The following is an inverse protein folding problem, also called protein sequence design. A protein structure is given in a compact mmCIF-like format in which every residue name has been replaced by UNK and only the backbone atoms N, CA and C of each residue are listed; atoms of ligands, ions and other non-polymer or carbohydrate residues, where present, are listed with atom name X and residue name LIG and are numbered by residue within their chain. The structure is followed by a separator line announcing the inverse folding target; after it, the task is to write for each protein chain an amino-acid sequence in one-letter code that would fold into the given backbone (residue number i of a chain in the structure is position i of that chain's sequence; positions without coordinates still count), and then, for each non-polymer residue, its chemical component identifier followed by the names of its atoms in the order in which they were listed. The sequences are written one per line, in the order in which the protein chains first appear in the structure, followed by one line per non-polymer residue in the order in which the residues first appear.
data_IF_052053225595
#
_entry.id   IF_052053225595
#
_cell.length_a   1.000
_cell.length_b   1.000
_cell.length_c   1.000
_cell.angle_alpha   90.00
_cell.angle_beta   90.00
_cell.angle_gamma   90.00
#
_symmetry.space_group_name_H-M   'P 1'
#
loop_
_entity.id
_entity.type
_entity.pdbx_description
1 polymer ?
#
# COMPACT_ATOMS: atom_id res chain seq x y z
N UNK A 1 -12.52 2.55 15.19
CA UNK A 1 -11.07 2.79 14.96
C UNK A 1 -10.63 2.21 13.91
N UNK A 2 -9.34 2.83 13.26
CA UNK A 2 -9.04 2.17 11.53
C UNK A 2 -7.59 1.10 12.47
N UNK A 3 -7.54 0.11 11.74
CA UNK A 3 -6.59 -0.60 11.70
C UNK A 3 -4.82 -0.38 10.86
N UNK A 4 -5.33 0.38 9.72
CA UNK A 4 -4.60 1.02 9.46
C UNK A 4 -4.70 2.07 8.26
N UNK A 5 -3.82 2.56 8.81
CA UNK A 5 -3.76 3.98 7.78
C UNK A 5 -2.55 4.81 7.18
N UNK A 6 -2.80 5.31 5.89
CA UNK A 6 -1.47 5.43 5.08
C UNK A 6 -2.27 7.02 4.59
N UNK A 7 -1.27 8.24 4.74
CA UNK A 7 -1.33 9.10 4.35
C UNK A 7 -0.49 9.31 3.21
N UNK A 8 -0.18 9.95 2.09
CA UNK A 8 1.02 10.65 1.65
C UNK A 8 2.13 9.39 1.54
N UNK A 9 1.52 8.42 1.23
CA UNK A 9 2.29 6.93 1.51
C UNK A 9 3.58 7.21 -0.33
N UNK A 10 4.55 6.77 -0.11
CA UNK A 10 5.20 7.14 -0.94
C UNK A 10 6.56 5.62 -0.62
N UNK A 11 6.27 5.32 -1.42
CA UNK A 11 6.95 3.47 -1.79
C UNK A 11 7.64 2.95 -2.93
N UNK A 12 9.26 2.94 -2.62
CA UNK A 12 10.24 2.65 -3.96
C UNK A 12 9.91 1.26 -4.45
N UNK A 13 9.84 1.03 -5.69
CA UNK A 13 9.82 -0.51 -6.10
C UNK A 13 10.87 -0.56 -6.87
N UNK A 14 11.84 0.42 -6.98
CA UNK A 14 12.97 0.04 -8.38
C UNK A 14 13.92 1.69 -8.17
N UNK A 15 14.79 1.92 -8.79
CA UNK A 15 15.34 2.94 -9.09
C UNK A 15 14.61 4.42 -10.06
N UNK A 16 13.63 3.68 -10.58
CA UNK A 16 12.95 4.78 -11.63
C UNK A 16 11.37 4.22 -11.26
N UNK A 17 11.08 3.55 -10.65
CA UNK A 17 9.33 3.47 -9.91
C UNK A 17 8.96 3.54 -8.87
N UNK A 18 7.78 4.10 -8.61
CA UNK A 18 7.37 4.34 -6.74
C UNK A 18 5.86 4.36 -7.26
N UNK A 19 5.54 3.51 -6.20
CA UNK A 19 4.50 3.08 -5.44
C UNK A 19 4.02 4.66 -4.77
N UNK A 20 2.17 5.31 -5.09
CA UNK A 20 2.00 6.24 -4.19
C UNK A 20 0.99 5.90 -4.11
N UNK A 21 0.38 6.21 -2.97
CA UNK A 21 -1.00 6.37 -2.10
C UNK A 21 -1.22 7.30 -1.17
N UNK A 22 -1.86 8.24 -1.95
CA UNK A 22 -2.13 9.38 -1.79
C UNK A 22 -3.01 9.15 -0.02
N UNK A 23 -4.05 8.08 -0.23
CA UNK A 23 -5.03 8.14 1.47
C UNK A 23 -5.31 6.79 1.03
N UNK A 24 -5.11 5.55 2.37
CA UNK A 24 -5.89 4.17 2.19
C UNK A 24 -6.38 4.02 3.57
N UNK A 25 -7.10 3.74 3.92
CA UNK A 25 -7.86 3.66 5.28
C UNK A 25 -8.70 1.98 5.48
N UNK A 26 -8.00 1.40 6.10
CA UNK A 26 -8.92 0.33 6.61
C UNK A 26 -9.31 -0.30 8.17
N UNK A 27 -10.68 -0.35 7.92
CA UNK A 27 -11.45 -0.62 9.20
C UNK A 27 -11.15 -1.55 9.94
N UNK A 28 -11.14 -1.59 11.45
CA UNK A 28 -11.41 -2.84 12.05
C UNK A 28 -12.41 -3.61 11.87
N UNK A 29 -12.24 -5.19 11.45
CA UNK A 29 -12.84 -6.04 11.02
C UNK A 29 -13.24 -6.19 9.44
N UNK A 30 -12.60 -5.48 8.76
CA UNK A 30 -12.37 -5.48 7.34
C UNK A 30 -11.41 -7.06 7.09
N UNK A 31 -11.61 -7.39 6.07
CA UNK A 31 -10.60 -8.33 5.22
C UNK A 31 -10.04 -8.00 3.94
N UNK A 32 -9.02 -7.30 3.83
CA UNK A 32 -8.85 -7.01 2.62
C UNK A 32 -7.75 -7.56 1.76
N UNK A 33 -7.43 -7.81 0.26
CA UNK A 33 -6.13 -8.09 -0.22
C UNK A 33 -5.72 -6.73 -0.86
N UNK A 34 -4.76 -6.48 -1.40
CA UNK A 34 -3.78 -6.09 -2.11
C UNK A 34 -3.96 -6.89 -3.41
N UNK A 35 -3.57 -6.69 -5.02
CA UNK A 35 -4.11 -6.80 -6.01
C UNK A 35 -3.19 -6.49 -7.07
N UNK A 36 -3.04 -7.24 -7.98
CA UNK A 36 -2.10 -6.46 -9.22
C UNK A 36 -1.02 -7.31 -9.80
N UNK A 37 -0.32 -6.71 -11.03
CA UNK A 37 0.31 -7.31 -11.74
C UNK A 37 1.89 -7.34 -11.15
N UNK A 38 2.96 -8.44 -11.37
CA UNK A 38 4.39 -8.28 -11.10
C UNK A 38 4.68 -7.31 -11.29
N UNK A 39 5.32 -6.97 -9.91
CA UNK A 39 6.34 -5.03 -9.88
C UNK A 39 5.46 -4.31 -9.39
N UNK A 40 4.16 -4.45 -9.68
CA UNK A 40 3.13 -3.04 -9.11
C UNK A 40 3.00 -2.83 -7.57
N UNK A 41 3.95 -3.17 -7.23
CA UNK A 41 4.37 -2.74 -5.59
C UNK A 41 3.34 -3.27 -4.41
N UNK A 42 3.03 -4.17 -4.38
CA UNK A 42 2.44 -5.43 -3.83
C UNK A 42 3.03 -5.33 -2.26
N UNK A 43 4.37 -5.80 -2.94
CA UNK A 43 5.18 -6.78 -1.41
C UNK A 43 6.24 -5.26 -0.99
N UNK A 44 5.89 -3.96 -1.66
CA UNK A 44 6.56 -2.80 -1.17
C UNK A 44 5.60 -2.12 0.05
N UNK A 45 4.63 -2.16 -0.33
CA UNK A 45 2.76 -1.77 0.16
C UNK A 45 3.04 -2.75 1.84
N UNK A 46 3.22 -3.95 1.55
CA UNK A 46 2.86 -5.06 2.80
C UNK A 46 4.41 -4.68 3.97
N UNK A 47 5.64 -4.31 3.49
CA UNK A 47 6.91 -4.42 4.33
C UNK A 47 6.46 -2.55 4.67
N UNK A 48 6.09 -2.11 4.29
CA UNK A 48 5.82 -0.35 4.85
C UNK A 48 4.81 -0.76 6.48
#
# INVERSE_FOLDING_TARGET
MSLLQISQGTFRLSDTKTLNIEHLRVQAGESWAFVGSNGSGKSALARA
#
